data_IF_988612275507
#
_entry.id   IF_988612275507
#
_cell.length_a   1.000
_cell.length_b   1.000
_cell.length_c   1.000
_cell.angle_alpha   90.00
_cell.angle_beta   90.00
_cell.angle_gamma   90.00
#
_symmetry.space_group_name_H-M   'P 1'
#
loop_
_entity.id
_entity.type
_entity.pdbx_description
1 polymer ?
#
# COMPACT_ATOMS: atom_id res chain seq x y z
N UNK A 1 11.36 11.26 -11.55
CA UNK A 1 10.75 10.03 -11.41
C UNK A 1 11.52 8.88 -11.21
N UNK A 2 11.36 8.70 -9.80
CA UNK A 2 12.85 7.42 -9.27
C UNK A 2 12.83 6.31 -9.60
N UNK A 3 11.81 5.99 -10.71
CA UNK A 3 11.61 4.33 -10.88
C UNK A 3 11.05 3.10 -10.26
N UNK A 4 10.56 3.79 -8.90
CA UNK A 4 9.51 2.90 -8.20
C UNK A 4 8.38 2.40 -8.70
N UNK A 5 7.60 2.63 -9.46
CA UNK A 5 6.88 1.60 -10.22
C UNK A 5 7.22 0.83 -11.20
N UNK A 6 8.46 1.50 -11.67
CA UNK A 6 9.20 0.62 -12.70
C UNK A 6 9.79 -0.84 -12.34
N UNK A 7 9.77 -0.07 -10.63
CA UNK A 7 10.33 -1.78 -10.15
C UNK A 7 9.52 -2.65 -9.34
N UNK A 8 8.42 -1.72 -9.06
CA UNK A 8 6.68 -2.86 -8.41
C UNK A 8 6.76 -3.11 -9.81
N UNK A 9 6.36 -2.96 -11.11
CA UNK A 9 5.89 -4.05 -11.78
C UNK A 9 6.59 -4.51 -12.48
N UNK A 10 7.95 -4.40 -12.12
CA UNK A 10 9.09 -6.00 -12.09
C UNK A 10 9.23 -6.73 -11.34
N UNK A 11 8.61 -6.51 -10.20
CA UNK A 11 8.49 -7.61 -8.87
C UNK A 11 7.47 -7.92 -9.21
N UNK A 12 6.73 -7.52 -9.47
CA UNK A 12 4.75 -8.09 -9.68
C UNK A 12 4.37 -9.12 -10.84
N UNK A 13 5.86 -9.07 -12.15
CA UNK A 13 6.11 -10.44 -12.92
C UNK A 13 7.02 -11.56 -11.94
N UNK A 14 7.20 -11.33 -10.98
CA UNK A 14 7.82 -12.38 -9.94
C UNK A 14 6.64 -13.24 -8.87
N UNK A 15 5.57 -12.48 -8.91
CA UNK A 15 4.22 -13.44 -7.96
C UNK A 15 3.80 -14.06 -8.78
N UNK A 16 3.39 -15.12 -8.03
CA UNK A 16 2.93 -16.64 -8.71
C UNK A 16 1.37 -16.05 -9.58
N UNK A 17 1.23 -17.02 -10.59
CA UNK A 17 0.34 -16.06 -12.08
C UNK A 17 -1.37 -16.40 -11.57
N UNK A 18 -1.07 -17.88 -10.38
CA UNK A 18 -2.62 -17.61 -9.70
C UNK A 18 -2.87 -17.33 -8.77
N UNK A 19 -2.29 -16.42 -8.52
CA UNK A 19 -2.14 -15.55 -6.95
C UNK A 19 -3.15 -14.19 -7.70
N UNK A 20 -4.46 -13.97 -6.64
CA UNK A 20 -5.33 -12.62 -6.83
C UNK A 20 -4.90 -11.43 -6.39
N UNK A 21 -4.62 -10.53 -7.44
CA UNK A 21 -4.00 -9.52 -7.15
C UNK A 21 -4.91 -7.99 -7.34
N UNK A 22 -5.26 -7.49 -6.31
CA UNK A 22 -5.91 -6.19 -5.98
C UNK A 22 -4.91 -5.38 -5.92
N UNK A 23 -4.80 -3.86 -7.01
CA UNK A 23 -4.21 -3.01 -6.76
C UNK A 23 -4.84 -1.56 -6.61
N UNK A 24 -4.31 -0.72 -5.67
CA UNK A 24 -4.98 0.79 -5.14
C UNK A 24 -4.03 1.30 -6.10
N UNK A 25 -4.37 2.58 -6.63
CA UNK A 25 -3.62 3.94 -7.03
C UNK A 25 -4.55 4.63 -7.22
N UNK A 26 -3.96 6.24 -7.66
CA UNK A 26 -4.60 7.44 -7.58
C UNK A 26 -5.03 7.44 -8.85
N UNK A 27 -3.61 7.04 -10.13
CA UNK A 27 -3.25 7.02 -11.45
C UNK A 27 -3.04 5.45 -11.79
N UNK A 28 -3.82 4.74 -12.51
CA UNK A 28 -2.97 3.52 -12.49
C UNK A 28 -2.55 3.36 -13.80
N UNK A 29 -1.42 2.80 -12.97
CA UNK A 29 0.06 2.83 -13.58
C UNK A 29 0.66 0.98 -13.58
N UNK A 30 0.30 0.72 -11.99
CA UNK A 30 0.77 -0.84 -12.08
C UNK A 30 -0.09 -2.07 -13.15
N UNK A 31 0.72 -2.79 -13.41
CA UNK A 31 0.28 -3.83 -14.53
C UNK A 31 0.24 -4.89 -14.27
N UNK A 32 -0.70 -5.61 -13.78
CA UNK A 32 -0.99 -6.91 -13.11
C UNK A 32 -0.76 -7.75 -14.21
N UNK A 33 0.26 -8.52 -14.58
CA UNK A 33 0.06 -10.34 -15.77
C UNK A 33 -0.70 -11.25 -14.98
N UNK A 34 -1.21 -11.11 -13.80
CA UNK A 34 -2.08 -12.01 -12.82
C UNK A 34 -3.33 -12.25 -13.72
N UNK A 35 -4.07 -13.41 -14.48
CA UNK A 35 -4.97 -13.37 -14.86
C UNK A 35 -6.75 -12.89 -13.82
N UNK A 36 -6.17 -13.21 -12.56
CA UNK A 36 -6.80 -12.63 -11.56
C UNK A 36 -6.30 -11.37 -10.45
N UNK A 37 -7.06 -10.32 -11.50
CA UNK A 37 -6.44 -9.22 -10.76
C UNK A 37 -8.05 -8.35 -10.59
N UNK A 38 -7.97 -6.88 -9.75
CA UNK A 38 -8.87 -6.33 -9.83
C UNK A 38 -7.83 -4.99 -9.77
N UNK A 39 -8.05 -4.26 -10.64
CA UNK A 39 -7.80 -2.28 -10.42
C UNK A 39 -8.60 -1.19 -9.83
N UNK A 40 -8.65 -0.87 -8.47
CA UNK A 40 -9.39 -0.16 -8.11
C UNK A 40 -8.29 0.82 -8.27
N UNK A 41 -8.96 2.17 -8.40
CA UNK A 41 -8.80 3.66 -8.69
C UNK A 41 -9.64 4.79 -7.65
N UNK A 42 -8.97 5.27 -6.93
CA UNK A 42 -8.93 6.74 -5.78
C UNK A 42 -10.06 7.41 -7.06
N UNK A 43 -11.29 8.27 -6.84
CA UNK A 43 -11.98 9.42 -6.96
C UNK A 43 -11.96 10.44 -6.37
N UNK A 44 -11.56 11.76 -6.65
CA UNK A 44 -11.55 12.93 -6.06
C UNK A 44 -13.08 13.38 -5.93
N UNK A 45 -13.88 13.03 -6.46
CA UNK A 45 -15.29 13.29 -6.43
C UNK A 45 -15.47 14.52 -7.69
N UNK A 46 -14.34 14.62 -8.65
CA UNK A 46 -14.36 15.34 -9.57
C UNK A 46 -15.65 15.48 -10.45
N UNK A 47 -16.40 16.18 -11.53
CA UNK A 47 -17.69 16.02 -12.22
C UNK A 47 -18.49 14.89 -12.04
N UNK A 48 -18.89 15.16 -10.79
CA UNK A 48 -19.88 14.20 -10.48
C UNK A 48 -19.77 12.20 -9.83
N UNK A 49 -18.76 12.40 -9.68
CA UNK A 49 -18.40 11.16 -8.93
C UNK A 49 -18.84 11.35 -7.87
N UNK A 50 -18.60 10.16 -7.36
CA UNK A 50 -18.15 10.38 -5.32
C UNK A 50 -17.20 10.36 -5.42
N UNK A 51 -16.69 10.75 -3.99
CA UNK A 51 -15.07 10.66 -3.36
C UNK A 51 -15.14 9.74 -3.01
N UNK A 52 -13.98 8.85 -3.27
CA UNK A 52 -13.52 7.37 -2.99
C UNK A 52 -11.61 7.64 -2.53
N UNK A 53 -11.44 7.68 -1.91
CA UNK A 53 -10.26 7.59 -0.76
C UNK A 53 -9.21 6.25 -1.11
N UNK A 54 -8.60 6.59 -1.27
CA UNK A 54 -7.70 4.92 -1.54
C UNK A 54 -7.33 4.15 0.44
N UNK A 55 -7.53 4.65 0.76
CA UNK A 55 -8.37 4.38 2.46
C UNK A 55 -9.23 3.01 2.32
N UNK A 56 -10.41 3.93 1.56
CA UNK A 56 -11.93 3.24 1.92
C UNK A 56 -11.88 2.13 0.93
N UNK A 57 -10.65 2.15 -0.12
CA UNK A 57 -10.67 0.86 -1.51
C UNK A 57 -9.56 0.27 -0.77
N UNK A 58 -8.95 0.60 0.45
CA UNK A 58 -7.94 -0.61 1.15
C UNK A 58 -8.81 -1.69 2.18
N UNK A 59 -9.77 -0.65 2.53
CA UNK A 59 -10.47 -1.44 3.92
C UNK A 59 -11.78 -2.67 2.89
N UNK A 60 -12.34 -1.81 1.51
CA UNK A 60 -12.95 -3.08 1.16
C UNK A 60 -12.30 -4.04 -0.01
N UNK A 61 -10.80 -3.45 -0.44
CA UNK A 61 -10.58 -4.64 -1.07
C UNK A 61 -10.00 -6.04 -0.21
N UNK A 62 -10.03 -5.80 1.50
CA UNK A 62 -9.72 -7.20 2.84
C UNK A 62 -11.23 -7.83 2.17
N UNK A 63 -11.87 -7.52 1.67
CA UNK A 63 -13.47 -8.27 1.89
C UNK A 63 -13.29 -9.05 0.28
N UNK A 64 -12.52 -8.86 -0.48
CA UNK A 64 -12.58 -9.29 -1.72
C UNK A 64 -11.81 -10.88 -1.80
N UNK A 65 -10.62 -10.93 -0.81
CA UNK A 65 -10.14 -12.31 -0.93
C UNK A 65 -8.86 -11.86 -1.52
N UNK A 66 -7.85 -11.10 -2.13
CA UNK A 66 -6.62 -10.82 -2.60
C UNK A 66 -5.43 -12.21 -1.93
N UNK A 67 -4.53 -12.48 -2.55
CA UNK A 67 -3.72 -12.96 -1.73
C UNK A 67 -2.94 -11.63 -1.75
N UNK A 68 -2.57 -10.98 -2.48
CA UNK A 68 -1.71 -9.54 -2.23
C UNK A 68 -2.59 -8.40 -2.80
N UNK A 69 -2.06 -7.35 -2.04
CA UNK A 69 -2.86 -5.85 -1.98
C UNK A 69 -0.94 -5.11 -2.80
N UNK A 70 -1.29 -4.60 -3.92
CA UNK A 70 -0.58 -3.78 -4.53
C UNK A 70 -0.60 -2.49 -4.46
N UNK A 71 -0.18 -1.68 -3.63
CA UNK A 71 -1.11 -0.07 -3.28
C UNK A 71 0.23 0.60 -4.09
N UNK A 72 -0.62 1.68 -5.14
CA UNK A 72 0.64 2.56 -5.85
C UNK A 72 1.90 3.20 -4.54
N UNK A 73 1.28 4.04 -3.58
CA UNK A 73 1.83 4.83 -3.19
C UNK A 73 1.09 4.92 -1.62
N UNK A 74 1.98 5.26 -0.99
CA UNK A 74 1.11 5.70 0.58
C UNK A 74 1.67 7.07 0.94
N UNK A 75 0.64 7.87 1.53
CA UNK A 75 0.87 9.08 1.65
C UNK A 75 0.38 9.77 2.64
N UNK A 76 -0.80 8.87 3.06
CA UNK A 76 -1.68 9.52 4.56
C UNK A 76 -2.03 8.71 5.24
N UNK A 77 -3.18 8.66 5.65
CA UNK A 77 -4.26 7.61 6.92
C UNK A 77 -4.06 6.10 6.41
N UNK A 78 -3.89 6.24 4.92
CA UNK A 78 -4.06 4.78 4.05
C UNK A 78 -2.89 3.70 4.97
N UNK A 79 -2.01 4.27 5.39
CA UNK A 79 -0.69 3.38 6.25
C UNK A 79 -0.71 2.45 7.03
N UNK A 80 -1.79 2.70 7.90
CA UNK A 80 -2.55 1.79 9.37
C UNK A 80 -3.22 0.69 8.57
N UNK A 81 -4.29 1.09 8.25
CA UNK A 81 -5.00 -0.24 7.55
C UNK A 81 -4.39 -0.77 6.76
N UNK A 82 -3.24 -0.19 5.47
CA UNK A 82 -2.01 -1.27 5.08
C UNK A 82 -1.27 -2.03 5.72
N UNK A 83 -0.71 -1.95 6.74
CA UNK A 83 -0.14 -2.48 7.45
C UNK A 83 -0.54 -3.60 8.35
N UNK A 84 -1.91 -3.46 8.91
CA UNK A 84 -2.83 -4.21 9.30
C UNK A 84 -2.75 -5.30 8.53
N UNK A 85 -3.64 -5.00 6.88
CA UNK A 85 -3.81 -6.13 6.03
C UNK A 85 -2.63 -6.95 5.77
N UNK A 86 -1.09 -6.32 5.86
CA UNK A 86 -0.01 -7.34 5.43
C UNK A 86 0.16 -8.21 6.79
N UNK A 87 -0.04 -7.51 8.24
CA UNK A 87 -0.22 -8.08 9.38
C UNK A 87 -1.55 -9.60 9.78
N UNK A 88 -2.03 -9.10 8.91
CA UNK A 88 -3.58 -9.95 9.41
C UNK A 88 -4.17 -10.43 8.37
N UNK A 89 -3.07 -11.43 6.93
CA UNK A 89 -3.68 -12.54 6.17
C UNK A 89 -3.20 -11.95 4.64
N UNK A 90 -2.26 -10.83 4.79
CA UNK A 90 -2.13 -10.42 3.07
C UNK A 90 -0.23 -10.43 3.03
N UNK A 91 0.04 -11.38 3.16
CA UNK A 91 1.57 -11.31 3.60
C UNK A 91 2.02 -11.37 1.58
N UNK A 92 3.08 -9.99 1.66
CA UNK A 92 3.45 -9.89 -0.15
C UNK A 92 3.25 -8.99 -0.70
N UNK A 93 2.08 -8.48 0.19
CA UNK A 93 1.79 -7.00 -0.27
C UNK A 93 3.21 -6.19 -0.46
N UNK A 94 3.02 -5.12 -1.73
CA UNK A 94 3.88 -4.10 -1.49
C UNK A 94 3.40 -2.83 -1.65
N UNK A 95 4.00 -1.35 -1.11
CA UNK A 95 3.78 -0.29 -1.24
C UNK A 95 5.01 0.26 -1.63
N UNK A 96 5.05 1.85 -1.93
CA UNK A 96 6.03 2.69 -2.16
C UNK A 96 5.60 4.20 -1.54
N UNK A 97 6.77 4.38 -0.56
CA UNK A 97 6.89 5.64 -0.03
C UNK A 97 7.85 6.58 -0.38
N UNK A 98 7.21 8.11 -0.42
CA UNK A 98 8.11 8.99 -0.57
C UNK A 98 9.10 9.15 0.77
N UNK A 99 10.82 8.13 0.83
CA UNK A 99 11.66 9.02 1.79
C UNK A 99 13.30 8.89 0.99
N UNK A 100 13.84 9.85 1.74
CA UNK A 100 15.50 9.79 1.20
C UNK A 100 16.69 8.84 1.92
N UNK A 101 15.46 8.03 2.72
CA UNK A 101 16.56 6.42 3.26
C UNK A 101 15.76 5.62 3.66
N UNK A 102 16.26 4.09 3.83
CA UNK A 102 15.26 3.39 4.43
C UNK A 102 14.31 4.08 6.06
N UNK A 103 15.50 4.52 6.31
CA UNK A 103 15.49 4.85 8.23
C UNK A 103 14.43 5.95 7.89
N UNK A 104 14.13 7.14 7.19
CA UNK A 104 13.49 8.36 6.72
C UNK A 104 11.82 7.41 5.99
N UNK A 105 12.00 6.61 5.61
CA UNK A 105 10.32 5.51 5.15
C UNK A 105 9.75 4.94 6.76
N UNK A 106 10.80 4.32 7.33
CA UNK A 106 10.15 4.33 9.00
C UNK A 106 9.32 5.40 9.66
N UNK A 107 10.19 6.41 9.69
CA UNK A 107 9.77 8.04 10.25
C UNK A 107 8.50 8.03 9.12
N UNK A 108 8.55 8.30 8.26
CA UNK A 108 6.89 9.09 7.25
C UNK A 108 6.36 8.03 7.42
N UNK A 109 6.15 7.07 7.62
CA UNK A 109 4.67 5.59 8.41
C UNK A 109 4.41 6.11 9.47
N UNK A 110 5.41 6.23 10.10
CA UNK A 110 5.15 6.53 11.68
C UNK A 110 4.38 7.64 11.85
N UNK A 111 4.77 8.88 11.02
CA UNK A 111 4.12 9.98 11.23
C UNK A 111 2.69 9.72 10.43
N UNK A 112 2.67 9.04 9.69
CA UNK A 112 1.64 8.90 8.63
C UNK A 112 0.45 8.12 9.31
N UNK A 113 1.06 7.24 10.69
CA UNK A 113 -0.03 5.83 11.44
C UNK A 113 -0.75 7.12 12.64
N UNK A 114 0.43 7.79 13.16
CA UNK A 114 0.00 8.96 14.14
C UNK A 114 -1.10 9.83 13.48
N UNK A 115 -1.33 10.38 12.51
CA UNK A 115 -1.84 11.06 12.16
C UNK A 115 -3.60 10.33 12.14
N UNK A 116 -3.60 9.39 12.01
CA UNK A 116 -5.03 8.55 12.39
C UNK A 116 -5.38 8.43 13.74
N UNK A 117 -4.56 9.01 15.23
CA UNK A 117 -5.80 9.85 15.95
C UNK A 117 -5.61 8.11 16.86
N UNK A 118 -4.75 6.75 16.85
CA UNK A 118 -4.56 5.91 17.56
C UNK A 118 -4.34 5.56 18.91
N UNK A 119 -3.81 6.96 19.69
CA UNK A 119 -3.59 7.48 20.96
C UNK A 119 -2.15 6.65 21.03
N UNK A 120 -0.99 5.52 20.15
CA UNK A 120 -0.06 5.33 20.05
C UNK A 120 0.96 5.89 20.00
N UNK A 121 2.29 5.62 21.08
CA UNK A 121 3.70 6.80 20.96
C UNK A 121 3.90 6.34 19.74
N UNK A 122 5.05 7.26 19.05
CA UNK A 122 5.76 7.37 18.48
C UNK A 122 6.94 6.06 18.28
N UNK A 123 7.34 5.23 19.00
CA UNK A 123 8.64 4.43 19.50
C UNK A 123 7.37 3.43 19.23
N UNK A 124 5.79 2.81 19.96
CA UNK A 124 5.26 1.79 19.67
C UNK A 124 5.07 1.65 18.48
N UNK A 125 4.61 2.54 17.69
CA UNK A 125 4.42 2.66 16.32
C UNK A 125 5.74 1.82 15.10
N UNK A 126 6.68 2.57 15.49
CA UNK A 126 7.94 2.59 14.70
C UNK A 126 8.43 0.44 14.56
N UNK A 127 7.87 0.52 16.43
CA UNK A 127 8.35 -0.61 16.56
C UNK A 127 7.01 -2.09 15.72
N UNK A 128 6.41 -1.49 15.74
CA UNK A 128 4.70 -2.20 15.30
C UNK A 128 5.27 -2.32 13.69
N UNK A 129 5.38 -1.34 13.37
CA UNK A 129 6.14 -0.93 11.99
C UNK A 129 7.67 -2.34 11.11
N UNK A 130 8.48 -2.20 12.14
CA UNK A 130 9.33 -3.04 12.00
C UNK A 130 9.44 -4.45 12.13
N UNK A 131 8.31 -5.03 12.77
CA UNK A 131 8.05 -6.07 13.01
C UNK A 131 6.74 -6.90 11.63
N UNK A 132 6.39 -5.17 11.22
CA UNK A 132 5.77 -5.80 9.77
C UNK A 132 5.94 -6.37 8.20
N UNK A 133 7.42 -5.07 8.37
CA UNK A 133 7.50 -4.97 7.29
C UNK A 133 9.16 -5.69 7.02
N UNK A 134 9.39 -6.80 6.54
CA UNK A 134 10.45 -7.69 6.59
C UNK A 134 11.63 -7.06 5.50
N UNK A 135 11.10 -6.06 4.17
CA UNK A 135 12.38 -5.86 3.45
C UNK A 135 11.25 -4.37 3.12
N UNK A 136 12.45 -3.68 2.92
CA UNK A 136 12.62 -2.03 2.83
C UNK A 136 13.41 -1.61 1.46
N UNK A 137 13.58 -1.25 0.44
CA UNK A 137 14.22 -1.20 -0.66
C UNK A 137 14.29 0.19 -0.95
N UNK A 138 15.75 0.72 -1.07
CA UNK A 138 15.61 2.23 -1.78
C UNK A 138 15.96 2.20 -3.30
N UNK A 139 15.10 3.25 -3.39
CA UNK A 139 15.71 3.10 -4.90
C UNK A 139 16.35 5.07 -5.09
#
# INVERSE_FOLDING_TARGET
>A
SSGKTTFLNAILKEVPVDERIITIEDTREVRPIQSNHLALVASKGDQGEARVTVETLLQASMRLRPDRIFLGEIRGPEAYPFLRAINTGHPGSISTVHADSPQGAFEQLALMVMQAGLGLRRDEIVAYIQSVLPIVIQQ
#
